data_IF_620010922531
#
_entry.id   IF_620010922531
#
_cell.length_a   1.000
_cell.length_b   1.000
_cell.length_c   1.000
_cell.angle_alpha   90.00
_cell.angle_beta   90.00
_cell.angle_gamma   90.00
#
_symmetry.space_group_name_H-M   'P 1'
#
loop_
_entity.id
_entity.type
_entity.pdbx_description
1 polymer ?
#
# COMPACT_ATOMS: atom_id res chain seq x y z
N UNK A 1 10.30 19.07 -2.29
CA UNK A 1 10.71 18.40 -0.90
C UNK A 1 11.99 17.69 -0.83
N UNK A 2 12.31 17.37 -0.14
CA UNK A 2 13.57 16.61 -0.42
C UNK A 2 13.18 15.88 1.43
N UNK A 3 13.26 14.42 1.41
CA UNK A 3 12.74 13.86 2.91
C UNK A 3 13.82 12.53 3.38
N UNK A 4 14.21 12.88 4.49
CA UNK A 4 15.28 11.82 4.83
C UNK A 4 13.88 10.90 5.77
N UNK A 5 14.17 9.52 5.47
CA UNK A 5 13.89 8.65 6.80
C UNK A 5 15.11 7.66 7.32
N UNK A 6 15.56 7.91 8.31
CA UNK A 6 16.43 7.56 9.01
C UNK A 6 15.79 6.41 9.86
N UNK A 7 14.84 6.70 10.57
CA UNK A 7 13.99 6.03 11.52
C UNK A 7 12.29 6.55 11.31
N UNK A 8 12.51 7.84 11.95
CA UNK A 8 11.11 8.60 12.52
C UNK A 8 11.33 9.91 11.53
N UNK A 9 10.76 10.06 10.99
CA UNK A 9 10.63 11.38 9.95
C UNK A 9 9.44 12.02 10.64
N UNK A 10 9.48 13.42 11.00
CA UNK A 10 8.08 14.39 11.28
C UNK A 10 8.23 15.10 10.10
N UNK A 11 6.61 15.37 9.74
CA UNK A 11 6.73 16.72 8.46
C UNK A 11 5.42 17.37 9.47
N UNK A 12 6.04 18.31 9.85
CA UNK A 12 5.05 19.58 10.40
C UNK A 12 4.67 21.00 9.49
N UNK A 13 3.61 21.51 9.63
CA UNK A 13 3.17 22.41 9.24
C UNK A 13 1.62 22.79 9.15
N UNK A 14 1.58 24.12 9.22
CA UNK A 14 -0.03 24.25 8.85
C UNK A 14 -1.18 23.51 7.78
N UNK A 15 -2.64 23.52 8.08
CA UNK A 15 -3.26 22.25 7.28
C UNK A 15 -3.20 23.29 5.69
N UNK A 16 -3.17 22.46 4.49
CA UNK A 16 -2.81 22.55 3.25
C UNK A 16 -1.73 22.58 2.85
N UNK A 17 -0.32 22.96 3.40
CA UNK A 17 0.84 22.91 3.16
C UNK A 17 1.34 21.67 2.12
N UNK A 18 0.49 20.60 1.76
CA UNK A 18 0.84 19.80 0.80
C UNK A 18 1.47 18.26 1.92
N UNK A 19 1.80 18.46 3.18
CA UNK A 19 1.69 16.93 4.13
C UNK A 19 1.74 15.61 3.53
N UNK A 20 0.40 15.71 3.76
CA UNK A 20 -0.14 14.73 2.99
C UNK A 20 0.00 14.06 0.94
N UNK A 21 0.40 15.10 0.72
CA UNK A 21 0.98 15.01 -0.47
C UNK A 21 2.75 14.47 -0.58
N UNK A 22 3.16 15.00 0.06
CA UNK A 22 3.97 14.25 0.32
C UNK A 22 4.02 12.62 0.83
N UNK A 23 3.45 12.62 1.77
CA UNK A 23 3.02 11.33 2.50
C UNK A 23 2.20 10.55 1.52
N UNK A 24 1.51 10.74 0.71
CA UNK A 24 1.34 9.91 -0.24
C UNK A 24 2.27 9.54 -1.66
N UNK A 25 2.80 10.42 -1.84
CA UNK A 25 3.80 10.55 -2.84
C UNK A 25 5.16 9.11 -2.43
N UNK A 26 5.91 9.22 -0.81
CA UNK A 26 6.40 8.73 -0.02
C UNK A 26 5.52 6.83 -0.88
N UNK A 27 4.50 6.69 -0.39
CA UNK A 27 3.47 5.48 0.15
C UNK A 27 3.38 5.24 -2.00
N UNK A 28 2.90 5.98 -2.47
CA UNK A 28 2.99 5.53 -3.92
C UNK A 28 4.57 4.80 -4.69
N UNK A 29 5.84 5.73 -4.23
CA UNK A 29 7.06 5.12 -4.67
C UNK A 29 7.34 4.25 -4.04
N UNK A 30 7.21 3.68 -2.61
CA UNK A 30 7.42 1.88 -1.97
C UNK A 30 6.52 1.18 -2.60
N UNK A 31 5.75 1.55 -2.87
CA UNK A 31 4.27 0.31 -3.37
C UNK A 31 3.76 0.05 -4.98
N UNK A 32 4.25 1.20 -5.37
CA UNK A 32 3.90 1.05 -6.81
C UNK A 32 4.35 -0.27 -7.60
N UNK A 33 5.63 -0.63 -7.14
CA UNK A 33 6.42 -1.82 -8.26
C UNK A 33 6.10 -3.03 -7.10
N UNK A 34 5.41 -2.68 -5.71
CA UNK A 34 4.94 -4.31 -5.49
C UNK A 34 4.68 -5.81 -6.01
N UNK A 35 4.89 -6.43 -5.71
CA UNK A 35 4.84 -7.80 -6.95
C UNK A 35 4.02 -7.80 -7.85
N UNK A 36 5.00 -6.88 -9.04
CA UNK A 36 4.85 -6.60 -10.14
C UNK A 36 4.95 -7.55 -11.08
N UNK A 37 5.84 -9.05 -10.61
CA UNK A 37 5.64 -10.22 -10.98
C UNK A 37 4.01 -10.79 -11.44
N UNK A 38 3.72 -11.10 -10.07
CA UNK A 38 2.40 -11.07 -9.91
C UNK A 38 1.59 -10.05 -10.48
N UNK A 39 1.30 -8.88 -10.46
CA UNK A 39 0.03 -8.11 -11.41
C UNK A 39 0.20 -8.50 -13.22
N UNK A 40 1.61 -8.36 -13.77
CA UNK A 40 2.02 -8.91 -14.71
C UNK A 40 0.92 -10.42 -15.35
N UNK A 41 1.76 -11.04 -14.37
CA UNK A 41 0.84 -12.38 -14.67
C UNK A 41 -0.60 -12.70 -14.61
N UNK A 42 -1.17 -11.73 -13.54
CA UNK A 42 -2.57 -11.39 -13.71
C UNK A 42 -3.25 -10.77 -14.52
N UNK A 43 -2.55 -10.05 -15.23
CA UNK A 43 -3.10 -9.21 -16.31
C UNK A 43 -2.94 -9.96 -18.04
N UNK A 44 -1.75 -10.94 -18.28
CA UNK A 44 -1.32 -11.67 -18.99
C UNK A 44 -2.37 -12.48 -18.87
N UNK A 45 -2.38 -13.34 -17.92
CA UNK A 45 -3.97 -14.17 -17.73
C UNK A 45 -5.28 -13.88 -18.07
N UNK A 46 -5.55 -12.49 -17.26
CA UNK A 46 -6.98 -12.10 -18.21
C UNK A 46 -7.51 -11.69 -19.87
N UNK A 47 -5.91 -11.20 -20.21
CA UNK A 47 -5.86 -11.26 -21.82
C UNK A 47 -5.97 -12.11 -22.57
N UNK A 48 -5.39 -13.24 -21.72
CA UNK A 48 -5.65 -14.18 -22.83
C UNK A 48 -6.82 -15.26 -22.38
N UNK A 49 -7.47 -14.97 -22.01
CA UNK A 49 -8.75 -15.68 -21.32
C UNK A 49 -9.88 -14.55 -21.71
N UNK A 50 -9.99 -13.44 -21.56
CA UNK A 50 -10.52 -13.03 -22.89
C UNK A 50 -10.68 -12.94 -24.27
N UNK A 51 -9.47 -13.27 -24.78
CA UNK A 51 -9.20 -13.25 -26.18
C UNK A 51 -9.78 -15.25 -26.43
N UNK A 52 -9.28 -16.05 -26.00
CA UNK A 52 -10.00 -16.89 -25.80
C UNK A 52 -11.93 -16.87 -25.48
N UNK A 53 -12.23 -16.20 -24.73
CA UNK A 53 -13.32 -16.37 -24.82
C UNK A 53 -14.35 -15.66 -25.90
N UNK A 54 -14.06 -14.55 -26.66
CA UNK A 54 -14.64 -13.92 -27.56
C UNK A 54 -14.60 -15.33 -28.82
N UNK A 55 -12.84 -16.03 -29.09
CA UNK A 55 -13.12 -16.80 -29.84
C UNK A 55 -13.63 -18.24 -29.83
N UNK A 56 -14.05 -18.55 -28.53
CA UNK A 56 -14.86 -19.36 -28.40
C UNK A 56 -16.05 -19.75 -28.50
N UNK A 57 -16.66 -18.24 -28.01
CA UNK A 57 -17.70 -18.45 -28.24
C UNK A 57 -18.79 -17.80 -29.96
N UNK A 58 -17.44 -17.50 -30.62
CA UNK A 58 -17.90 -17.10 -31.99
C UNK A 58 -18.00 -18.91 -32.85
N UNK A 59 -17.23 -19.66 -32.05
CA UNK A 59 -16.93 -21.27 -32.99
C UNK A 59 -17.57 -22.10 -32.50
N UNK A 60 -18.13 -22.41 -31.35
CA UNK A 60 -18.78 -22.85 -30.58
C UNK A 60 -19.84 -22.58 -29.86
N UNK A 61 -21.04 -23.63 -29.71
CA UNK A 61 -22.13 -23.84 -29.49
C UNK A 61 -22.12 -24.12 -28.18
N UNK A 62 -22.08 -23.75 -26.91
CA UNK A 62 -21.93 -24.46 -25.59
C UNK A 62 -23.17 -24.65 -24.83
N UNK A 63 -23.86 -25.62 -24.77
CA UNK A 63 -25.17 -26.07 -24.29
C UNK A 63 -24.99 -25.69 -22.73
N UNK A 64 -23.92 -25.66 -22.04
CA UNK A 64 -23.49 -25.44 -20.84
C UNK A 64 -22.37 -24.27 -20.62
N UNK A 65 -23.21 -23.37 -19.80
CA UNK A 65 -22.34 -22.52 -19.83
C UNK A 65 -21.31 -22.04 -18.86
N UNK A 66 -21.41 -23.09 -18.02
CA UNK A 66 -20.76 -23.63 -16.70
C UNK A 66 -19.14 -23.69 -17.97
N UNK A 67 -19.29 -25.19 -18.40
CA UNK A 67 -17.98 -25.55 -19.30
C UNK A 67 -17.17 -24.46 -20.36
N UNK A 68 -18.37 -23.65 -20.85
CA UNK A 68 -17.87 -22.61 -21.40
C UNK A 68 -16.98 -21.59 -20.74
N UNK A 69 -17.19 -21.29 -19.26
CA UNK A 69 -16.62 -20.43 -18.20
C UNK A 69 -14.89 -21.59 -18.21
N UNK A 70 -14.80 -22.87 -17.81
CA UNK A 70 -14.00 -23.72 -17.31
C UNK A 70 -12.97 -24.01 -18.74
N UNK A 71 -14.03 -23.64 -20.26
CA UNK A 71 -12.47 -24.32 -21.03
C UNK A 71 -11.88 -22.92 -21.07
N UNK A 72 -12.38 -21.69 -21.31
CA UNK A 72 -11.03 -20.77 -21.36
C UNK A 72 -10.34 -19.88 -20.08
N UNK A 73 -10.58 -20.54 -19.08
CA UNK A 73 -9.89 -20.25 -17.91
C UNK A 73 -8.46 -21.10 -17.67
N UNK A 74 -9.08 -22.98 -18.47
CA UNK A 74 -8.54 -23.59 -17.96
C UNK A 74 -7.17 -23.56 -19.24
N UNK A 75 -7.61 -23.07 -20.63
CA UNK A 75 -6.97 -23.24 -21.58
C UNK A 75 -5.62 -21.84 -21.43
N UNK A 76 -6.35 -21.08 -20.88
CA UNK A 76 -5.19 -19.56 -20.44
C UNK A 76 -4.27 -20.31 -19.56
N UNK A 77 -5.25 -20.93 -18.37
CA UNK A 77 -3.92 -21.38 -17.87
C UNK A 77 -2.72 -22.20 -18.17
N UNK A 78 -3.17 -23.36 -18.87
CA UNK A 78 -2.05 -24.48 -19.62
C UNK A 78 -1.02 -23.33 -20.38
N UNK A 79 -1.51 -22.43 -21.73
CA UNK A 79 -0.53 -21.20 -22.26
C UNK A 79 0.33 -20.64 -21.25
N UNK A 80 -0.04 -20.24 -20.13
CA UNK A 80 1.03 -19.49 -19.32
C UNK A 80 1.94 -20.66 -18.55
N UNK A 81 1.37 -21.81 -18.11
CA UNK A 81 2.00 -22.78 -17.42
C UNK A 81 3.28 -23.17 -18.17
N UNK A 82 2.47 -23.36 -19.44
CA UNK A 82 3.40 -23.82 -20.40
C UNK A 82 4.66 -23.15 -20.79
N UNK A 83 4.66 -21.39 -20.79
CA UNK A 83 4.99 -20.65 -21.39
C UNK A 83 6.10 -20.63 -20.09
N UNK A 84 6.12 -20.36 -18.94
CA UNK A 84 6.96 -20.19 -18.02
C UNK A 84 7.62 -21.15 -17.38
N UNK A 85 7.20 -22.47 -17.46
CA UNK A 85 7.90 -23.87 -17.40
C UNK A 85 8.97 -24.07 -18.35
N UNK A 86 8.68 -24.28 -19.76
CA UNK A 86 9.32 -24.22 -20.79
C UNK A 86 10.19 -23.32 -21.42
N UNK A 87 10.08 -22.09 -20.73
CA UNK A 87 11.09 -20.72 -21.04
C UNK A 87 10.86 -20.68 -22.60
N UNK A 88 9.97 -20.42 -23.21
CA UNK A 88 10.05 -20.68 -24.73
C UNK A 88 10.75 -19.42 -25.45
N UNK A 89 11.62 -19.76 -26.62
CA UNK A 89 12.04 -18.72 -27.40
C UNK A 89 11.16 -17.89 -28.30
N UNK A 90 11.76 -16.82 -28.32
CA UNK A 90 10.53 -15.77 -28.99
C UNK A 90 9.88 -16.31 -30.25
N UNK A 91 11.05 -17.22 -31.03
CA UNK A 91 11.04 -17.96 -32.34
C UNK A 91 9.58 -19.19 -32.42
N UNK A 92 9.84 -19.92 -31.18
CA UNK A 92 8.89 -20.86 -30.55
C UNK A 92 7.28 -20.46 -30.37
N UNK A 93 7.04 -19.28 -29.78
CA UNK A 93 5.70 -19.32 -28.86
C UNK A 93 4.74 -19.15 -29.79
N UNK A 94 4.35 -18.82 -31.21
CA UNK A 94 3.21 -19.10 -32.24
C UNK A 94 2.82 -20.46 -31.92
N UNK A 95 3.64 -21.26 -32.45
CA UNK A 95 3.91 -23.05 -33.02
C UNK A 95 3.30 -23.51 -31.51
N UNK A 96 4.07 -23.21 -30.24
CA UNK A 96 3.84 -23.86 -28.81
C UNK A 96 2.20 -23.06 -28.58
N UNK A 97 1.72 -22.27 -28.51
CA UNK A 97 0.74 -21.50 -28.15
C UNK A 97 -0.64 -22.31 -29.34
N UNK A 98 -0.48 -21.95 -30.57
CA UNK A 98 -1.23 -23.12 -31.29
C UNK A 98 -1.10 -24.38 -31.14
N UNK A 99 -0.43 -25.04 -30.80
CA UNK A 99 -0.29 -26.75 -30.93
C UNK A 99 -1.23 -26.93 -29.17
N UNK A 100 -1.05 -26.10 -28.20
CA UNK A 100 -1.83 -26.05 -27.34
C UNK A 100 -3.26 -25.89 -27.01
N UNK A 101 -3.78 -25.14 -28.09
CA UNK A 101 -5.20 -24.62 -28.56
C UNK A 101 -5.24 -26.24 -29.02
N UNK A 102 -4.66 -26.68 -30.46
CA UNK A 102 -5.46 -27.10 -30.79
C UNK A 102 -5.80 -28.94 -30.37
N UNK A 103 -4.81 -28.92 -29.19
CA UNK A 103 -4.63 -30.39 -28.75
C UNK A 103 -6.04 -30.30 -27.25
N UNK A 104 -6.07 -29.51 -26.91
CA UNK A 104 -7.22 -28.75 -25.93
C UNK A 104 -8.42 -28.85 -26.81
N UNK A 105 -8.62 -28.21 -27.73
CA UNK A 105 -9.73 -28.63 -28.50
C UNK A 105 -10.13 -30.01 -28.92
N UNK A 106 -9.24 -30.29 -29.37
CA UNK A 106 -9.16 -32.27 -29.88
C UNK A 106 -9.73 -32.89 -28.66
N UNK A 107 -9.43 -32.46 -27.56
CA UNK A 107 -9.34 -33.42 -26.12
C UNK A 107 -11.20 -32.89 -25.56
N UNK A 108 -11.27 -31.68 -26.06
CA UNK A 108 -12.83 -31.26 -25.79
C UNK A 108 -13.54 -31.43 -26.44
N UNK A 109 -13.58 -31.90 -27.51
CA UNK A 109 -14.50 -32.30 -28.96
C UNK A 109 -14.67 -30.51 -29.56
N UNK A 110 -13.97 -29.54 -28.93
CA UNK A 110 -14.00 -28.07 -29.39
C UNK A 110 -14.02 -27.99 -30.99
N UNK A 111 -14.82 -26.63 -31.58
CA UNK A 111 -14.03 -26.35 -32.74
C UNK A 111 -12.92 -25.28 -32.46
N UNK A 112 -11.97 -25.85 -33.41
CA UNK A 112 -10.64 -25.09 -33.98
C UNK A 112 -10.34 -23.94 -34.83
N UNK A 113 -11.55 -24.14 -35.78
CA UNK A 113 -11.87 -22.77 -37.09
C UNK A 113 -11.46 -21.86 -36.40
N UNK A 114 -10.62 -21.07 -37.67
CA UNK A 114 -10.18 -19.80 -37.34
C UNK A 114 -9.28 -19.45 -36.41
N UNK A 115 -8.27 -20.29 -35.64
CA UNK A 115 -7.44 -20.24 -34.58
C UNK A 115 -6.86 -19.29 -34.49
N UNK A 116 -5.81 -19.01 -36.06
CA UNK A 116 -4.85 -18.13 -36.45
C UNK A 116 -4.96 -16.37 -35.98
N UNK A 117 -6.20 -16.01 -35.52
CA UNK A 117 -6.37 -14.67 -34.89
C UNK A 117 -6.35 -14.74 -33.39
N UNK A 118 -6.63 -15.56 -32.39
CA UNK A 118 -6.82 -15.84 -30.85
C UNK A 118 -5.13 -16.11 -30.69
N UNK A 119 -4.37 -16.64 -31.87
CA UNK A 119 -3.17 -17.63 -31.27
C UNK A 119 -1.72 -15.87 -31.36
N UNK A 120 -2.08 -15.43 -32.64
CA UNK A 120 -1.52 -13.76 -32.97
C UNK A 120 -1.60 -13.24 -31.65
N UNK A 121 -2.56 -12.64 -31.19
CA UNK A 121 -3.02 -11.98 -30.47
C UNK A 121 -2.85 -11.94 -28.61
N UNK A 122 -2.67 -13.68 -28.67
CA UNK A 122 -1.80 -14.27 -27.18
C UNK A 122 -0.40 -14.49 -27.49
N UNK A 123 -0.09 -14.44 -28.82
CA UNK A 123 1.54 -14.16 -29.06
C UNK A 123 1.88 -12.48 -28.87
N UNK A 124 1.14 -11.74 -29.16
CA UNK A 124 1.58 -10.34 -28.79
C UNK A 124 1.73 -10.14 -27.58
N UNK A 125 0.68 -10.51 -26.57
CA UNK A 125 0.46 -10.27 -25.13
C UNK A 125 2.08 -11.03 -24.52
N UNK A 126 2.42 -12.22 -24.78
CA UNK A 126 3.17 -12.94 -24.27
C UNK A 126 4.78 -12.36 -24.37
N UNK A 127 4.53 -11.78 -25.99
CA UNK A 127 5.93 -11.09 -26.16
C UNK A 127 5.66 -9.49 -25.73
N UNK A 128 4.90 -9.15 -25.38
CA UNK A 128 4.98 -7.83 -24.66
C UNK A 128 6.24 -7.23 -24.11
N UNK A 129 6.30 -6.21 -23.95
CA UNK A 129 8.08 -5.84 -22.97
C UNK A 129 7.29 -5.73 -21.60
N UNK A 130 8.62 -6.41 -20.65
CA UNK A 130 8.30 -6.35 -19.28
C UNK A 130 8.13 -4.64 -18.67
N UNK A 131 8.83 -3.32 -19.75
CA UNK A 131 9.34 -2.33 -19.55
C UNK A 131 7.60 -1.83 -19.36
N UNK A 132 7.01 -1.58 -20.43
CA UNK A 132 5.66 -1.15 -21.00
C UNK A 132 4.68 -1.85 -19.88
N UNK A 133 4.31 -3.27 -19.31
CA UNK A 133 3.84 -3.28 -18.11
C UNK A 133 4.15 -2.35 -16.71
N UNK A 134 5.08 -2.70 -16.41
CA UNK A 134 5.77 -2.21 -15.56
C UNK A 134 5.73 -0.45 -15.88
N UNK A 135 5.65 0.39 -16.81
CA UNK A 135 5.13 1.65 -16.88
C UNK A 135 3.67 1.60 -16.57
N UNK A 136 2.84 0.87 -16.81
CA UNK A 136 1.81 1.13 -17.15
C UNK A 136 1.36 0.87 -15.86
N UNK A 137 1.61 0.06 -14.98
CA UNK A 137 1.33 -0.81 -13.37
C UNK A 137 1.17 0.67 -12.31
N UNK A 138 2.46 1.63 -12.64
CA UNK A 138 3.06 2.18 -11.86
C UNK A 138 2.26 3.82 -11.74
N UNK A 139 2.51 3.99 -13.08
CA UNK A 139 1.12 5.13 -13.39
C UNK A 139 -0.45 4.58 -12.56
N UNK A 140 -0.84 3.66 -13.12
CA UNK A 140 -2.05 3.62 -12.52
C UNK A 140 -2.41 3.86 -11.26
N UNK A 141 -0.90 3.31 -10.35
CA UNK A 141 -0.76 3.06 -8.84
C UNK A 141 -0.73 4.41 -8.47
N UNK A 142 -0.21 5.11 -8.85
CA UNK A 142 -0.01 6.66 -8.97
C UNK A 142 -1.63 7.38 -9.18
N UNK A 143 -2.25 7.29 -10.54
CA UNK A 143 -3.23 7.36 -10.76
C UNK A 143 -4.30 7.27 -9.54
N UNK A 144 -4.23 6.21 -8.96
CA UNK A 144 -5.63 5.40 -7.77
C UNK A 144 -4.90 5.96 -6.69
N UNK A 145 -3.74 6.52 -6.20
CA UNK A 145 -3.33 7.18 -5.28
C UNK A 145 -4.04 8.79 -4.72
N UNK A 146 -3.49 9.39 -5.98
CA UNK A 146 -3.96 10.81 -6.20
C UNK A 146 -5.35 10.85 -6.82
N UNK A 147 -6.35 9.96 -6.95
CA UNK A 147 -7.70 10.08 -7.88
C UNK A 147 -7.38 10.70 -8.90
N UNK A 148 -6.68 10.18 -10.03
CA UNK A 148 -6.59 10.63 -11.02
C UNK A 148 -5.60 11.78 -11.47
N UNK A 149 -5.46 12.83 -10.04
CA UNK A 149 -4.96 14.04 -10.23
C UNK A 149 -3.53 14.17 -9.31
N UNK A 150 -2.67 13.69 -10.81
CA UNK A 150 -1.14 13.26 -10.27
C UNK A 150 -0.65 14.72 -10.46
N UNK A 151 -0.86 15.42 -11.33
CA UNK A 151 -0.30 16.57 -11.60
C UNK A 151 -0.51 18.02 -10.88
N UNK A 152 0.66 18.70 -10.40
CA UNK A 152 0.73 19.72 -9.71
C UNK A 152 -0.46 20.53 -10.29
N UNK A 153 -1.36 21.11 -9.14
CA UNK A 153 -2.55 22.01 -9.41
C UNK A 153 -2.17 23.44 -10.10
N UNK A 154 -2.34 23.98 -11.21
CA UNK A 154 -2.39 25.17 -11.53
C UNK A 154 -1.06 25.84 -12.18
N UNK A 155 -0.59 24.70 -12.63
CA UNK A 155 1.11 24.40 -12.89
C UNK A 155 1.22 23.63 -14.67
N UNK A 156 1.96 23.81 -15.39
CA UNK A 156 2.21 23.51 -16.54
C UNK A 156 3.64 22.86 -16.20
N UNK A 157 4.19 22.96 -15.27
CA UNK A 157 5.55 21.96 -14.86
C UNK A 157 5.24 20.67 -14.22
N UNK A 158 6.30 20.19 -14.78
CA UNK A 158 6.68 18.71 -14.55
C UNK A 158 6.98 18.35 -12.72
N UNK A 159 6.05 17.56 -12.86
CA UNK A 159 7.22 16.90 -11.58
C UNK A 159 7.90 16.20 -11.15
N UNK A 160 8.52 15.50 -10.35
CA UNK A 160 9.53 14.32 -10.18
C UNK A 160 9.08 13.95 -8.71
N UNK A 161 9.68 12.88 -8.77
CA UNK A 161 9.37 11.76 -7.42
C UNK A 161 10.58 11.15 -7.53
N UNK A 162 11.82 11.11 -6.96
CA UNK A 162 13.06 10.63 -6.50
C UNK A 162 12.43 9.69 -5.24
N UNK A 163 12.72 8.36 -5.37
CA UNK A 163 13.01 7.40 -4.36
C UNK A 163 14.31 6.57 -4.26
N UNK A 164 15.23 6.93 -3.30
CA UNK A 164 16.38 6.66 -2.95
C UNK A 164 16.41 5.66 -1.87
N UNK A 165 16.61 4.18 -1.85
CA UNK A 165 17.18 3.60 -0.74
C UNK A 165 18.81 3.11 -0.64
N UNK A 166 19.28 3.96 0.50
CA UNK A 166 20.70 3.53 0.71
C UNK A 166 20.84 2.22 2.31
N UNK A 167 21.32 0.98 1.48
CA UNK A 167 21.19 -0.19 2.47
C UNK A 167 22.54 -0.12 2.32
N UNK A 168 23.33 -1.54 3.31
CA UNK A 168 24.73 -1.35 3.66
C UNK A 168 25.35 -1.97 2.33
N UNK A 169 24.95 -2.92 1.27
CA UNK A 169 25.00 -3.47 0.19
C UNK A 169 24.71 -3.45 -1.07
N UNK A 170 23.34 -2.19 -1.00
CA UNK A 170 22.88 -1.75 -2.26
C UNK A 170 22.14 -0.75 -2.10
N UNK A 171 22.38 -0.14 -3.23
CA UNK A 171 21.33 1.04 -3.76
C UNK A 171 20.39 0.61 -4.46
N UNK A 172 18.98 1.41 -4.14
CA UNK A 172 17.72 1.15 -4.74
C UNK A 172 17.24 2.52 -5.25
N UNK A 173 17.55 2.68 -6.37
CA UNK A 173 16.75 3.79 -6.44
C UNK A 173 15.50 4.12 -7.73
N UNK A 174 14.64 4.95 -7.94
CA UNK A 174 13.10 4.94 -8.21
C UNK A 174 13.15 6.42 -8.72
N UNK A 175 13.30 6.43 -9.78
CA UNK A 175 12.64 8.25 -10.31
C UNK A 175 11.38 8.48 -11.38
N UNK A 176 10.52 9.35 -10.87
CA UNK A 176 9.27 9.31 -12.12
C UNK A 176 8.71 10.51 -12.74
N UNK A 177 8.72 10.92 -13.61
CA UNK A 177 8.73 12.18 -13.85
C UNK A 177 6.94 12.65 -14.35
N UNK A 178 6.01 13.28 -13.54
CA UNK A 178 4.50 13.77 -14.21
C UNK A 178 4.19 14.80 -14.77
N UNK A 179 3.80 14.81 -16.09
CA UNK A 179 3.60 15.86 -17.16
C UNK A 179 2.32 15.53 -17.79
N UNK A 180 1.09 16.75 -17.52
CA UNK A 180 -0.14 16.75 -18.44
C UNK A 180 -1.08 15.28 -17.81
N UNK A 181 -0.58 15.11 -16.62
CA UNK A 181 -1.80 13.88 -15.82
C UNK A 181 -1.00 12.22 -16.41
N UNK A 182 -0.11 12.10 -16.86
CA UNK A 182 0.64 10.97 -17.29
C UNK A 182 1.93 11.25 -16.40
N UNK A 183 2.80 9.86 -16.31
CA UNK A 183 3.76 9.34 -15.73
C UNK A 183 4.80 8.96 -16.49
N UNK A 184 6.05 9.04 -16.50
CA UNK A 184 7.02 8.47 -16.77
C UNK A 184 7.96 7.77 -16.16
N UNK A 185 8.26 6.76 -16.22
CA UNK A 185 9.80 6.17 -15.22
C UNK A 185 11.03 6.50 -15.66
N UNK A 186 11.95 6.77 -15.21
CA UNK A 186 12.85 7.94 -15.64
C UNK A 186 14.16 6.78 -14.67
N UNK A 187 15.28 6.03 -16.22
CA UNK A 187 16.09 5.16 -15.66
C UNK A 187 15.23 3.41 -15.82
N UNK A 188 16.34 3.18 -14.77
CA UNK A 188 16.55 1.39 -15.18
C UNK A 188 15.00 0.88 -13.85
N UNK A 189 14.32 -0.10 -14.60
CA UNK A 189 13.21 -0.25 -13.42
C UNK A 189 13.66 -1.58 -12.99
N UNK A 190 14.02 -1.35 -11.23
CA UNK A 190 14.36 -2.30 -10.54
C UNK A 190 12.86 -2.61 -9.95
N UNK A 191 12.84 -3.92 -10.07
CA UNK A 191 11.69 -4.37 -9.72
C UNK A 191 11.46 -5.38 -8.10
N UNK A 192 12.62 -5.82 -8.14
CA UNK A 192 13.22 -5.78 -6.48
C UNK A 192 12.80 -4.81 -5.30
N UNK A 193 11.66 -4.72 -4.79
CA UNK A 193 11.35 -4.36 -3.49
C UNK A 193 10.68 -4.66 -2.94
N UNK A 194 11.30 -5.12 -1.51
CA UNK A 194 10.71 -6.47 -0.50
C UNK A 194 9.82 -5.56 0.85
N UNK A 195 10.32 -4.35 1.03
CA UNK A 195 9.96 -3.39 1.82
C UNK A 195 8.35 -2.80 1.13
N UNK A 196 7.35 -2.58 2.30
CA UNK A 196 6.14 -2.44 2.43
C UNK A 196 5.92 -0.68 2.79
N UNK A 197 4.82 -0.27 2.53
CA UNK A 197 4.78 1.23 2.98
C UNK A 197 2.93 0.79 3.45
N UNK A 198 2.46 1.39 4.98
CA UNK A 198 1.33 0.90 5.16
C UNK A 198 0.86 2.56 5.47
N UNK A 199 -0.03 2.81 4.91
CA UNK A 199 -0.41 4.04 5.16
C UNK A 199 -2.28 4.17 5.94
N UNK A 200 -1.69 4.87 6.63
CA UNK A 200 -2.81 5.68 8.09
C UNK A 200 -3.30 6.92 7.98
N UNK A 201 -4.31 7.08 6.64
CA UNK A 201 -4.97 8.00 6.58
C UNK A 201 -6.26 8.49 7.15
N UNK A 202 -6.48 7.77 7.88
CA UNK A 202 -8.11 7.76 8.72
C UNK A 202 -8.19 6.96 9.91
N UNK A 203 -8.19 7.06 10.97
CA UNK A 203 -8.64 5.91 12.09
C UNK A 203 -9.82 5.40 11.80
N UNK A 204 -11.35 6.35 10.83
CA UNK A 204 -12.33 5.57 10.53
C UNK A 204 -12.44 4.46 9.48
N UNK A 205 -11.18 3.84 8.85
CA UNK A 205 -10.88 2.90 8.57
C UNK A 205 -11.61 1.36 9.22
N UNK A 206 -12.10 1.57 10.45
CA UNK A 206 -12.53 0.29 11.28
C UNK A 206 -14.18 0.38 10.98
N UNK A 207 -14.22 1.49 10.60
CA UNK A 207 -16.01 1.57 10.28
C UNK A 207 -16.30 1.05 8.76
N UNK A 208 -15.19 1.00 8.05
CA UNK A 208 -15.51 0.27 7.09
C UNK A 208 -15.33 -1.78 6.84
N UNK A 209 -14.93 -1.95 7.98
CA UNK A 209 -14.76 -3.85 8.59
C UNK A 209 -16.20 -4.31 8.05
N UNK A 210 -17.51 -3.15 8.65
CA UNK A 210 -18.46 -4.15 8.31
C UNK A 210 -19.56 -4.47 7.27
N UNK A 211 -18.72 -2.88 6.49
CA UNK A 211 -19.58 -3.15 5.39
C UNK A 211 -18.68 -4.02 4.40
N UNK A 212 -17.52 -4.85 4.35
CA UNK A 212 -17.26 -5.69 3.53
C UNK A 212 -17.90 -6.95 2.96
N UNK A 213 -19.01 -7.38 4.22
CA UNK A 213 -20.03 -8.55 4.15
C UNK A 213 -21.04 -7.95 3.00
N UNK A 214 -21.50 -6.89 3.18
CA UNK A 214 -22.63 -6.14 2.56
C UNK A 214 -22.36 -5.97 1.09
N UNK A 215 -22.55 -6.55 0.17
CA UNK A 215 -22.52 -5.84 -1.14
C UNK A 215 -22.70 -3.95 -1.40
N UNK A 216 -22.09 -3.48 -0.66
CA UNK A 216 -22.02 -2.32 -0.51
C UNK A 216 -21.56 -1.13 -1.48
N UNK A 217 -21.69 -0.28 -2.51
CA UNK A 217 -21.41 0.49 -3.13
C UNK A 217 -20.30 1.68 -2.78
N UNK A 218 -20.20 1.69 -1.43
CA UNK A 218 -19.31 2.23 -0.39
C UNK A 218 -17.45 1.78 -1.19
N UNK A 219 -17.26 0.62 -1.37
CA UNK A 219 -15.89 0.43 -1.56
C UNK A 219 -15.26 1.08 -3.06
N UNK A 220 -16.50 1.30 -3.67
CA UNK A 220 -15.67 2.17 -4.61
C UNK A 220 -15.30 3.80 -4.59
N UNK A 221 -15.48 4.36 -3.33
CA UNK A 221 -15.68 5.96 -2.73
C UNK A 221 -14.28 5.54 -2.08
N UNK A 222 -13.34 4.55 -1.39
CA UNK A 222 -12.37 4.57 -0.48
C UNK A 222 -11.10 4.68 -1.50
N UNK A 223 -10.40 5.70 -0.48
CA UNK A 223 -8.94 5.92 -1.25
C UNK A 223 -8.15 4.57 -1.40
N UNK A 224 -7.02 4.42 -2.64
CA UNK A 224 -6.54 2.97 -2.28
C UNK A 224 -5.75 2.90 -1.35
N UNK A 225 -4.83 3.68 -0.47
CA UNK A 225 -4.50 3.92 1.17
C UNK A 225 -5.47 2.89 2.05
N UNK A 226 -6.47 3.55 1.58
CA UNK A 226 -7.51 2.75 2.91
C UNK A 226 -8.13 1.70 2.82
N UNK A 227 -8.06 1.28 1.28
CA UNK A 227 -8.22 -0.01 0.73
C UNK A 227 -7.18 -1.32 1.12
N UNK A 228 -5.96 -0.80 0.51
CA UNK A 228 -4.48 -1.91 1.58
C UNK A 228 -4.57 -1.46 2.42
N UNK A 229 -5.24 -0.85 3.48
CA UNK A 229 -5.17 -0.65 4.94
C UNK A 229 -5.89 -1.53 5.35
N UNK A 230 -7.12 -1.64 4.77
CA UNK A 230 -8.38 -2.24 5.22
C UNK A 230 -8.02 -3.79 4.99
N UNK A 231 -7.74 -4.22 3.57
CA UNK A 231 -7.17 -5.52 3.19
C UNK A 231 -5.41 -6.07 4.34
N UNK A 232 -5.04 -5.23 4.53
CA UNK A 232 -3.99 -5.50 5.54
C UNK A 232 -4.21 -6.19 6.77
N UNK A 233 -5.50 -5.16 7.73
CA UNK A 233 -5.62 -5.49 8.72
C UNK A 233 -6.47 -7.02 8.80
N UNK A 234 -7.60 -7.10 7.80
CA UNK A 234 -8.15 -8.74 7.45
C UNK A 234 -7.17 -9.82 6.98
N UNK A 235 -5.83 -9.00 6.32
CA UNK A 235 -5.32 -10.21 6.35
C UNK A 235 -4.69 -11.56 6.98
N UNK A 236 -5.20 -12.58 6.87
CA UNK A 236 -4.13 -13.74 7.92
C UNK A 236 -2.92 -14.34 6.89
N UNK A 237 -2.13 -14.32 7.45
CA UNK A 237 -0.94 -14.96 7.22
C UNK A 237 -0.34 -15.81 7.79
N UNK A 238 -0.19 -17.14 6.33
CA UNK A 238 1.01 -18.41 7.08
C UNK A 238 2.44 -18.02 7.35
N UNK A 239 2.75 -17.59 8.39
CA UNK A 239 4.35 -17.36 9.11
C UNK A 239 5.32 -18.75 8.63
N UNK A 240 6.28 -18.10 8.22
CA UNK A 240 7.47 -19.41 8.26
C UNK A 240 7.75 -19.30 9.73
N UNK A 241 8.55 -20.25 10.42
CA UNK A 241 9.47 -20.19 11.69
C UNK A 241 9.81 -18.78 12.10
N UNK A 242 10.61 -18.57 11.17
CA UNK A 242 11.64 -17.27 11.63
C UNK A 242 10.83 -16.50 11.68
N UNK A 243 9.66 -16.23 11.00
CA UNK A 243 8.45 -15.00 10.99
C UNK A 243 7.90 -15.27 12.34
N UNK A 244 7.46 -16.29 12.97
CA UNK A 244 6.12 -16.69 13.62
C UNK A 244 7.38 -16.15 15.37
N UNK A 245 8.80 -16.28 15.25
CA UNK A 245 9.64 -15.79 16.23
C UNK A 245 9.84 -14.42 16.48
N UNK A 246 9.39 -13.71 15.26
CA UNK A 246 9.79 -12.27 15.06
C UNK A 246 8.05 -11.60 15.58
N UNK A 247 7.06 -12.41 14.85
CA UNK A 247 5.83 -12.08 15.78
C UNK A 247 5.78 -12.13 17.14
N UNK A 248 6.32 -13.46 17.83
CA UNK A 248 6.38 -13.54 19.34
C UNK A 248 7.18 -11.95 20.12
N UNK A 249 8.35 -11.28 19.45
CA UNK A 249 8.77 -10.51 19.92
C UNK A 249 7.63 -9.39 20.16
N UNK A 250 6.50 -8.94 18.65
CA UNK A 250 5.98 -8.11 18.51
C UNK A 250 4.96 -8.08 19.41
N UNK A 251 4.18 -9.25 19.75
CA UNK A 251 3.44 -9.66 21.16
C UNK A 251 3.43 -8.67 22.34
N UNK A 252 4.55 -8.67 22.40
CA UNK A 252 4.80 -7.21 23.68
C UNK A 252 4.47 -6.02 23.35
N UNK A 253 4.80 -5.61 22.55
CA UNK A 253 3.83 -4.12 22.07
C UNK A 253 2.45 -3.80 22.01
N UNK A 254 1.67 -5.59 21.30
CA UNK A 254 0.30 -5.58 21.33
C UNK A 254 -0.13 -5.83 22.78
N UNK A 255 0.40 -6.32 23.49
CA UNK A 255 -0.33 -6.76 24.67
C UNK A 255 -0.64 -5.50 25.81
N UNK A 256 1.00 -4.38 25.74
CA UNK A 256 0.68 -3.55 26.75
C UNK A 256 0.02 -2.67 25.38
N UNK A 257 -0.41 -2.49 24.44
CA UNK A 257 -1.39 -1.51 23.72
C UNK A 257 -2.82 -2.31 24.52
N UNK A 258 -2.77 -3.39 24.20
CA UNK A 258 -4.13 -4.02 24.86
C UNK A 258 -4.47 -4.13 26.35
N UNK A 259 -3.72 -3.71 27.55
CA UNK A 259 -3.62 -3.75 28.79
C UNK A 259 -3.73 -2.33 28.94
N UNK A 260 -2.42 -1.55 28.36
CA UNK A 260 -3.12 -0.51 29.02
C UNK A 260 -3.92 1.17 28.20
N UNK A 261 -4.39 0.57 26.90
CA UNK A 261 -4.78 1.68 26.02
C UNK A 261 -6.31 1.09 25.65
N UNK A 262 -6.47 -0.10 24.73
CA UNK A 262 -7.40 -0.74 24.20
C UNK A 262 -8.47 -1.37 25.01
N UNK A 263 -7.86 -1.95 25.80
CA UNK A 263 -8.52 -3.10 26.77
C UNK A 263 -9.49 -4.39 26.35
N UNK A 264 -8.79 -4.29 24.85
CA UNK A 264 -9.78 -5.45 24.01
C UNK A 264 -8.65 -5.66 23.08
N UNK A 265 -9.39 -6.13 21.64
CA UNK A 265 -8.76 -6.59 20.39
C UNK A 265 -9.20 -6.80 19.57
N UNK A 266 -9.11 -6.80 18.14
CA UNK A 266 -10.22 -7.42 17.17
C UNK A 266 -9.84 -8.72 17.02
N UNK A 267 -11.10 -9.63 16.45
CA UNK A 267 -11.52 -11.03 16.74
C UNK A 267 -12.44 -10.87 14.98
N UNK A 268 -12.03 -12.24 14.33
CA UNK A 268 -13.16 -12.57 13.09
C UNK A 268 -14.12 -12.60 13.84
N UNK A 269 -15.26 -13.38 13.20
CA UNK A 269 -16.60 -13.62 14.04
C UNK A 269 -17.00 -14.75 13.00
N UNK A 270 -17.54 -15.47 13.29
CA UNK A 270 -17.96 -16.92 12.49
C UNK A 270 -18.36 -16.57 10.77
N UNK A 271 -18.22 -15.56 10.44
CA UNK A 271 -19.16 -14.94 9.06
C UNK A 271 -17.87 -14.73 8.37
N UNK A 272 -16.54 -14.36 9.32
CA UNK A 272 -15.12 -13.89 8.68
C UNK A 272 -15.36 -12.37 8.71
N UNK A 273 -16.36 -11.39 9.07
CA UNK A 273 -16.42 -10.13 9.97
C UNK A 273 -15.59 -10.03 10.63
N UNK A 274 -14.64 -8.44 10.96
CA UNK A 274 -13.60 -8.46 12.21
C UNK A 274 -15.07 -7.71 13.31
N UNK A 275 -14.48 -7.91 14.14
CA UNK A 275 -15.20 -7.20 15.55
C UNK A 275 -14.28 -6.67 16.41
N UNK A 276 -14.31 -5.76 17.18
CA UNK A 276 -13.75 -5.22 18.39
C UNK A 276 -14.47 -5.73 20.16
N UNK A 277 -13.51 -6.34 20.49
CA UNK A 277 -14.13 -7.48 21.68
C UNK A 277 -13.17 -6.81 22.46
N UNK A 278 -13.98 -5.97 23.70
CA UNK A 278 -13.91 -5.12 25.28
C UNK A 278 -13.79 -6.19 26.09
N UNK A 279 -12.41 -6.48 26.99
CA UNK A 279 -12.43 -7.28 27.95
C UNK A 279 -12.90 -7.02 29.40
N UNK A 280 -13.08 -5.13 29.19
CA UNK A 280 -13.54 -4.77 30.81
C UNK A 280 -15.44 -4.50 30.66
N UNK A 281 -15.53 -4.32 29.62
CA UNK A 281 -17.44 -5.20 29.53
C UNK A 281 -17.70 -6.65 28.90
N UNK A 282 -16.48 -7.43 29.05
CA UNK A 282 -16.88 -8.53 28.22
C UNK A 282 -17.79 -8.53 27.38
N UNK A 283 -17.41 -7.74 26.31
CA UNK A 283 -18.47 -8.14 25.12
C UNK A 283 -17.99 -7.13 23.83
N UNK A 284 -18.52 -7.08 22.78
CA UNK A 284 -18.33 -6.90 21.55
C UNK A 284 -19.25 -5.16 21.92
N UNK A 285 -17.85 -4.28 20.72
CA UNK A 285 -18.17 -2.85 20.65
C UNK A 285 -18.39 -2.52 19.26
N UNK A 286 -19.46 -2.41 18.41
CA UNK A 286 -19.74 -1.40 17.19
C UNK A 286 -18.33 -0.96 17.04
N UNK A 287 -17.95 -0.41 15.96
CA UNK A 287 -16.91 0.45 15.51
C UNK A 287 -16.78 1.67 15.04
N UNK A 288 -18.46 2.20 15.17
CA UNK A 288 -19.17 3.50 14.87
C UNK A 288 -19.39 4.18 16.45
N UNK A 289 -19.37 2.84 17.46
CA UNK A 289 -19.19 3.79 18.98
C UNK A 289 -18.19 3.42 19.62
N UNK A 290 -16.73 3.42 19.23
CA UNK A 290 -15.54 3.69 19.46
C UNK A 290 -14.99 5.24 19.48
N UNK A 291 -14.19 5.33 20.17
CA UNK A 291 -13.60 6.93 19.83
C UNK A 291 -12.84 6.55 18.95
N UNK A 292 -12.01 7.83 18.80
CA UNK A 292 -11.31 8.14 17.48
C UNK A 292 -9.42 7.47 18.14
N UNK A 293 -9.28 8.18 19.41
CA UNK A 293 -8.24 7.45 20.23
C UNK A 293 -8.42 5.49 20.27
N UNK A 294 -9.53 4.86 19.94
CA UNK A 294 -9.52 3.46 20.34
C UNK A 294 -8.96 3.17 19.11
N UNK A 295 -9.56 3.48 18.04
CA UNK A 295 -9.54 2.91 16.89
C UNK A 295 -8.36 3.15 15.96
N UNK A 296 -7.32 4.32 16.33
CA UNK A 296 -5.85 4.42 16.08
C UNK A 296 -5.20 3.26 16.94
N UNK A 297 -5.00 3.17 17.85
CA UNK A 297 -4.34 2.23 18.58
C UNK A 297 -4.72 0.95 18.46
N UNK A 298 -6.06 0.38 18.17
CA UNK A 298 -6.67 -0.78 17.49
C UNK A 298 -6.11 -1.34 16.47
N UNK A 299 -6.18 -0.08 15.28
CA UNK A 299 -5.49 -0.49 14.08
C UNK A 299 -4.17 -1.05 14.07
N UNK A 300 -3.39 -0.23 14.79
CA UNK A 300 -2.04 0.00 15.29
C UNK A 300 -1.52 -2.15 15.65
N UNK A 301 -2.06 -2.13 16.46
CA UNK A 301 -2.71 -3.42 17.29
C UNK A 301 -2.61 -4.50 16.32
N UNK A 302 -3.52 -4.26 15.44
CA UNK A 302 -3.71 -4.96 14.25
C UNK A 302 -2.64 -5.70 13.67
N UNK A 303 -2.16 -4.41 13.11
CA UNK A 303 -0.79 -4.40 12.26
C UNK A 303 0.45 -5.10 12.38
N UNK A 304 0.39 -4.80 13.87
CA UNK A 304 1.57 -5.33 14.63
C UNK A 304 1.47 -6.89 14.50
N UNK A 305 0.41 -7.04 15.35
CA UNK A 305 -0.33 -8.60 15.65
C UNK A 305 -0.49 -9.47 14.58
N UNK A 306 -1.02 -9.08 13.39
CA UNK A 306 -1.21 -10.01 12.25
C UNK A 306 0.00 -10.20 11.75
N UNK A 307 1.45 -9.75 12.06
CA UNK A 307 2.73 -9.47 11.10
C UNK A 307 2.43 -8.61 9.50
N UNK A 308 1.48 -7.68 9.56
CA UNK A 308 1.28 -6.63 8.58
C UNK A 308 2.13 -5.81 8.30
N UNK A 309 2.86 -5.79 9.51
CA UNK A 309 4.41 -4.60 9.85
C UNK A 309 5.23 -5.27 10.03
N UNK A 310 6.23 -4.94 9.09
CA UNK A 310 7.42 -5.82 9.04
C UNK A 310 8.69 -5.37 9.69
N UNK A 311 10.00 -6.01 9.47
CA UNK A 311 11.22 -4.92 10.06
C UNK A 311 11.38 -4.58 8.27
N UNK A 312 11.61 -2.99 8.59
CA UNK A 312 12.41 -2.30 6.72
C UNK A 312 11.34 -2.09 6.40
N UNK A 313 9.82 -2.36 6.49
CA UNK A 313 8.70 -1.61 5.93
C UNK A 313 8.42 0.18 7.03
N UNK A 314 7.05 0.42 5.93
CA UNK A 314 7.05 2.63 6.48
C UNK A 314 5.74 2.59 6.45
N UNK A 315 5.85 2.56 8.18
CA UNK A 315 4.36 3.17 8.88
C UNK A 315 4.31 4.75 7.93
N UNK A 316 3.53 4.94 7.52
CA UNK A 316 3.16 6.30 7.45
C UNK A 316 1.42 6.48 8.41
N UNK A 317 1.57 7.31 8.56
CA UNK A 317 0.58 7.85 9.94
C UNK A 317 0.39 9.63 9.00
N UNK A 318 -0.76 10.10 8.67
CA UNK A 318 -1.12 11.46 8.50
C UNK A 318 -2.39 12.16 9.37
N UNK A 319 -1.79 13.19 10.06
CA UNK A 319 -2.51 13.66 11.22
C UNK A 319 -3.24 12.68 12.53
N UNK A 320 -2.65 11.82 12.76
CA UNK A 320 -2.90 11.04 14.14
C UNK A 320 -3.49 11.53 15.25
N UNK A 321 -2.98 12.90 15.76
CA UNK A 321 -3.67 13.25 16.56
C UNK A 321 -4.88 13.75 16.37
N UNK A 322 -5.25 14.24 15.45
CA UNK A 322 -6.92 14.12 15.12
C UNK A 322 -7.77 13.52 16.10
N UNK A 323 -8.58 14.12 16.82
CA UNK A 323 -9.36 13.85 17.98
C UNK A 323 -8.99 12.89 18.81
N UNK A 324 -8.01 13.16 19.61
CA UNK A 324 -7.15 12.54 20.62
C UNK A 324 -6.95 13.92 21.99
N UNK A 325 -7.05 13.32 22.78
CA UNK A 325 -6.95 13.90 23.99
C UNK A 325 -5.06 13.89 23.60
N UNK A 326 -4.22 15.40 24.50
CA UNK A 326 -3.14 15.50 24.45
C UNK A 326 -2.63 14.24 25.03
N UNK A 327 -3.20 13.66 26.41
CA UNK A 327 -2.11 12.49 26.60
C UNK A 327 -2.54 10.89 26.30
N UNK A 328 -3.03 11.24 24.96
CA UNK A 328 -3.31 10.13 24.14
C UNK A 328 -2.35 10.22 22.83
N UNK A 329 -2.14 11.46 22.38
CA UNK A 329 -1.12 11.75 21.43
C UNK A 329 0.09 11.50 22.16
N UNK A 330 0.44 11.65 23.68
CA UNK A 330 1.78 11.03 24.05
C UNK A 330 1.90 9.60 24.04
N UNK A 331 0.58 9.07 24.27
CA UNK A 331 0.64 7.29 24.26
C UNK A 331 1.51 7.05 22.84
N UNK A 332 0.35 7.42 21.93
CA UNK A 332 0.45 7.14 20.26
C UNK A 332 2.05 7.75 19.94
N UNK A 333 2.99 8.32 20.41
CA UNK A 333 4.33 8.67 20.18
C UNK A 333 5.06 7.96 20.48
N UNK A 334 5.06 7.69 22.00
CA UNK A 334 5.52 6.52 22.48
C UNK A 334 5.35 5.06 22.02
N UNK A 335 4.60 4.74 21.64
CA UNK A 335 4.40 3.39 20.40
C UNK A 335 4.97 3.67 19.18
N UNK A 336 4.67 4.87 18.38
CA UNK A 336 5.04 4.91 17.09
C UNK A 336 6.71 5.00 17.26
N UNK A 337 7.20 5.47 18.48
CA UNK A 337 9.03 5.46 18.86
C UNK A 337 9.23 3.87 18.76
N UNK A 338 8.26 3.26 19.63
CA UNK A 338 8.84 1.79 20.27
C UNK A 338 8.48 0.64 18.70
N UNK A 339 7.39 1.14 17.71
CA UNK A 339 7.43 0.42 16.40
C UNK A 339 8.73 0.40 15.79
N UNK A 340 9.20 1.92 15.76
CA UNK A 340 11.07 2.10 14.96
C UNK A 340 11.88 1.39 15.93
N UNK A 341 11.87 1.48 16.97
CA UNK A 341 12.87 0.73 18.14
C UNK A 341 13.15 -0.57 18.37
N UNK A 342 12.01 -1.19 18.33
CA UNK A 342 11.64 -2.59 18.94
C UNK A 342 11.40 -3.56 17.63
N UNK A 343 10.85 -3.07 16.51
CA UNK A 343 10.63 -3.61 15.50
C UNK A 343 11.21 -3.32 14.11
N UNK A 344 11.94 -2.16 14.16
CA UNK A 344 12.85 -1.75 13.21
C UNK A 344 11.80 -1.03 12.04
N UNK A 345 10.62 -0.77 12.43
CA UNK A 345 9.30 -0.01 11.21
C UNK A 345 9.74 1.71 11.46
N UNK A 346 9.77 2.25 9.81
CA UNK A 346 10.63 3.33 9.92
C UNK A 346 8.90 3.92 9.45
N UNK A 347 9.01 5.14 10.63
CA UNK A 347 7.89 5.76 10.42
C UNK A 347 8.31 7.37 9.66
N UNK A 348 7.05 7.66 9.27
CA UNK A 348 6.68 9.06 8.43
C UNK A 348 5.44 9.21 9.13
N UNK A 349 5.46 10.42 9.93
CA UNK A 349 4.05 11.04 10.70
C UNK A 349 3.89 12.47 10.09
N UNK A 350 2.90 12.80 9.74
CA UNK A 350 2.51 14.57 9.09
C UNK A 350 1.95 14.96 10.53
N UNK A 351 2.58 16.14 10.71
CA UNK A 351 1.31 16.32 12.27
C UNK A 351 1.16 18.29 11.94
N UNK A 352 0.41 18.54 12.80
CA UNK A 352 0.11 19.89 13.08
C UNK A 352 0.23 20.30 14.58
N UNK A 353 0.55 19.25 15.76
CA UNK A 353 -0.01 19.13 17.19
C UNK A 353 0.97 19.48 17.81
N UNK A 354 1.74 20.38 18.39
CA UNK A 354 3.03 20.45 18.65
C UNK A 354 3.01 19.66 19.82
N UNK A 355 2.22 19.22 20.55
CA UNK A 355 2.07 18.32 21.95
C UNK A 355 2.25 16.34 21.05
N UNK A 356 2.01 16.50 19.84
CA UNK A 356 2.27 15.37 19.37
C UNK A 356 4.04 14.97 18.76
N UNK A 357 4.71 16.04 18.19
CA UNK A 357 5.95 16.53 17.77
C UNK A 357 6.59 16.38 19.19
N UNK A 358 6.26 17.23 19.76
CA UNK A 358 6.94 17.09 21.12
C UNK A 358 7.17 15.65 21.98
N UNK A 359 6.23 15.24 21.96
CA UNK A 359 5.94 14.19 22.17
C UNK A 359 7.07 12.93 21.72
N UNK A 360 7.31 13.35 19.95
CA UNK A 360 8.34 12.20 19.55
C UNK A 360 9.45 12.55 19.78
N UNK A 361 9.62 14.00 20.34
CA UNK A 361 11.61 14.06 20.55
C UNK A 361 11.78 13.84 21.68
N UNK A 362 10.72 14.23 22.73
CA UNK A 362 11.06 13.37 24.02
C UNK A 362 11.17 11.78 24.55
N UNK A 363 10.37 11.38 23.78
CA UNK A 363 10.54 9.46 23.46
C UNK A 363 11.27 8.98 22.67
N UNK A 364 11.63 9.81 21.32
CA UNK A 364 13.35 9.37 20.68
C UNK A 364 14.53 9.87 21.92
N UNK A 365 14.35 10.69 22.69
CA UNK A 365 15.59 10.66 23.99
C UNK A 365 15.15 9.87 25.02
N UNK A 366 14.49 9.16 25.31
CA UNK A 366 13.99 8.47 26.50
C UNK A 366 14.54 6.80 25.98
N UNK A 367 14.17 6.75 24.72
CA UNK A 367 14.41 5.51 23.97
C UNK A 367 15.51 4.91 23.38
N UNK A 368 16.64 6.48 23.29
CA UNK A 368 17.97 6.86 23.07
C UNK A 368 18.05 6.04 21.47
N UNK A 369 17.08 6.97 20.73
CA UNK A 369 16.92 6.68 19.15
C UNK A 369 17.01 8.21 18.44
N UNK A 370 17.38 9.30 19.31
CA UNK A 370 16.72 10.71 18.68
C UNK A 370 17.61 10.67 17.33
N UNK A 371 19.22 10.40 17.60
CA UNK A 371 19.92 10.58 16.20
C UNK A 371 19.69 9.95 14.65
N UNK A 372 17.95 9.08 14.80
CA UNK A 372 17.45 8.86 13.77
C UNK A 372 16.19 9.21 13.44
N UNK A 373 16.18 10.79 14.46
CA UNK A 373 14.57 11.79 14.09
C UNK A 373 15.26 12.67 13.30
N UNK A 374 13.94 12.91 12.09
CA UNK A 374 14.74 13.80 11.11
C UNK A 374 12.82 15.06 11.50
N UNK A 375 12.92 16.00 11.02
CA UNK A 375 11.73 17.12 11.43
C UNK A 375 11.96 18.26 10.10
N UNK A 376 11.04 17.99 9.80
CA UNK A 376 10.89 19.00 8.84
C UNK A 376 9.78 19.90 8.84
N UNK A 377 9.80 21.03 7.96
CA UNK A 377 8.82 22.47 8.71
C UNK A 377 8.33 22.47 7.00
N UNK A 378 6.77 22.55 6.67
CA UNK A 378 6.36 22.96 5.20
C UNK A 378 6.12 24.84 5.42
N UNK A 379 6.70 25.02 5.28
CA UNK A 379 6.69 26.79 4.70
C UNK A 379 6.14 27.53 3.48
N UNK A 380 5.53 28.07 3.58
CA UNK A 380 5.16 28.47 1.98
C UNK A 380 6.45 30.02 1.51
N UNK A 381 6.52 29.98 0.49
CA UNK A 381 7.68 30.27 -0.31
C UNK A 381 7.29 31.08 -1.70
N UNK A 382 6.66 32.24 -1.42
CA UNK A 382 5.81 32.62 -2.93
C UNK A 382 4.52 31.93 -3.21
N UNK A 383 4.72 31.51 -4.30
CA UNK A 383 3.75 30.38 -4.56
C UNK A 383 3.88 29.09 -4.65
N UNK A 384 4.91 28.80 -3.98
CA UNK A 384 4.73 27.37 -3.49
C UNK A 384 4.84 26.68 -1.97
N UNK A 385 4.70 25.40 -1.74
CA UNK A 385 4.99 25.12 -0.15
C UNK A 385 6.48 23.86 -0.52
N UNK A 386 7.48 24.80 0.46
CA UNK A 386 8.64 24.07 0.49
C UNK A 386 8.68 23.33 2.02
N UNK A 387 9.66 22.28 1.74
CA UNK A 387 10.00 21.27 3.08
C UNK A 387 11.62 21.88 3.24
N UNK A 388 11.64 22.57 4.92
CA UNK A 388 12.47 22.60 5.51
C UNK A 388 13.42 21.92 6.28
N UNK A 389 14.10 21.48 6.47
CA UNK A 389 15.16 20.27 7.56
C UNK A 389 15.26 21.52 8.53
N UNK A 390 14.66 20.77 9.93
CA UNK A 390 14.45 21.68 10.93
C UNK A 390 15.09 20.78 12.27
N UNK A 391 15.34 20.04 11.98
CA UNK A 391 16.28 18.87 13.10
C UNK A 391 16.78 19.20 14.16
N UNK A 392 17.76 20.18 13.21
CA UNK A 392 18.89 21.22 14.83
C UNK A 392 18.57 22.23 15.48
N UNK A 393 17.01 22.33 14.71
CA UNK A 393 16.17 23.85 15.40
C UNK A 393 15.01 23.87 15.23
N UNK A 394 14.14 22.41 16.07
CA UNK A 394 12.89 22.73 15.98
C UNK A 394 12.09 23.33 16.60
N UNK A 395 12.58 24.17 17.42
CA UNK A 395 11.66 25.52 17.96
C UNK A 395 10.72 26.20 16.80
N UNK A 396 11.46 26.41 15.63
CA UNK A 396 10.80 27.55 13.98
C UNK A 396 9.01 26.39 14.10
N UNK A 397 9.05 25.28 14.49
CA UNK A 397 8.32 24.54 14.50
C UNK A 397 6.79 24.94 15.07
N UNK A 398 7.67 25.07 16.76
CA UNK A 398 6.61 25.50 17.68
C UNK A 398 6.38 27.20 17.79
N UNK A 399 6.81 27.56 17.10
CA UNK A 399 6.50 29.03 16.69
C UNK A 399 5.96 29.37 16.34
N UNK A 400 5.52 28.91 15.24
CA UNK A 400 4.85 28.88 13.71
C UNK A 400 3.66 28.03 14.19
N UNK A 401 3.33 27.45 14.72
CA UNK A 401 2.39 26.33 15.47
C UNK A 401 1.08 27.15 16.92
N UNK A 402 2.44 28.17 17.31
CA UNK A 402 1.52 29.11 18.73
C UNK A 402 1.72 30.51 18.19
N UNK A 403 1.88 30.50 16.77
CA UNK A 403 1.47 31.88 16.93
C UNK A 403 0.25 32.33 16.49
N UNK A 404 -0.95 31.55 16.42
CA UNK A 404 -2.15 32.26 16.37
C UNK A 404 -2.68 32.03 18.13
N UNK A 405 -1.88 31.36 19.12
CA UNK A 405 -2.09 32.21 20.02
C UNK A 405 -1.88 33.34 20.68
N UNK A 406 -1.10 33.91 20.00
CA UNK A 406 -0.08 35.02 20.65
C UNK A 406 -1.63 35.89 19.38
N UNK A 407 -2.61 35.69 19.06
CA UNK A 407 -4.19 36.27 18.97
C UNK A 407 -4.75 36.70 19.70
N UNK A 408 -4.88 35.84 20.68
CA UNK A 408 -5.76 35.84 21.72
C UNK A 408 -5.25 36.86 22.75
#
# INVERSE_FOLDING_TARGET
ACIELPGITVIAGLNGTGKSTIAKSVFAAVNARKNMAGKIRKDQRQSIENELEEWLEQNNDFDDIMLFFEAHEELAQHILEAYESEKWEKGDIYGKTENIIEEYCANNNLDNSDIEAPVKEIVSILNRNLDEYVQFFVEQYYQNVFKNQINPIGTGRTAFVDYKKVDAEREIASSVSIQKNRLSIIGKILTLQQENAIYIETHSVLDFCQDLGRRSNRAGRMTLPTRELLSNLMTERELTFTQQQEQERNQKIVHDIAENITHGHLQKNKNGTIEFWDEGVNGKIEFSNMSAGLKIFTVLQQLIGNYSLKRGDVLIVDEPEVNLHPTWQIALAEILVRIYKELGIYVLANSHSPYFIRAIEVKMAEYECALQGRYYFMKQDENAYISTDVTENTNEIYDALYQPLNLL
#
